data_IF_416186152592
#
_entry.id   IF_416186152592
#
_cell.length_a   1.000
_cell.length_b   1.000
_cell.length_c   1.000
_cell.angle_alpha   90.00
_cell.angle_beta   90.00
_cell.angle_gamma   90.00
#
_symmetry.space_group_name_H-M   'P 1'
#
loop_
_entity.id
_entity.type
_entity.pdbx_description
1 polymer ?
#
# COMPACT_ATOMS: atom_id res chain seq x y z
N UNK A 1 4.85 0.22 7.56
CA UNK A 1 4.54 -0.37 9.01
C UNK A 1 3.76 -1.63 8.31
N UNK A 2 4.27 -3.03 8.67
CA UNK A 2 2.98 -4.12 8.64
C UNK A 2 1.97 -4.21 9.34
N UNK A 3 0.62 -4.08 8.36
CA UNK A 3 -0.45 -3.72 9.72
C UNK A 3 -0.29 -5.54 9.83
N UNK A 4 -0.30 -5.45 11.52
CA UNK A 4 0.14 -6.78 12.52
C UNK A 4 -1.56 -7.39 13.09
N UNK A 5 -1.64 -8.23 12.62
CA UNK A 5 -3.15 -8.90 13.28
C UNK A 5 -3.00 -9.00 14.99
N UNK A 6 -3.82 -7.86 15.03
CA UNK A 6 -4.16 -7.41 16.13
C UNK A 6 -5.05 -8.60 17.38
N UNK A 7 -4.67 -9.30 18.04
CA UNK A 7 -4.87 -10.17 18.79
C UNK A 7 -6.10 -10.08 19.37
N UNK A 8 -7.49 -10.78 19.38
CA UNK A 8 -8.52 -10.34 19.96
C UNK A 8 -9.69 -9.68 18.96
N UNK A 9 -9.04 -9.57 18.04
CA UNK A 9 -10.46 -8.99 16.66
C UNK A 9 -11.09 -10.22 16.00
N UNK A 10 -12.37 -10.40 16.06
CA UNK A 10 -13.32 -11.68 15.84
C UNK A 10 -13.70 -11.25 14.14
N UNK A 11 -13.31 -9.92 13.56
CA UNK A 11 -13.50 -9.84 12.51
C UNK A 11 -12.89 -10.42 11.27
N UNK A 12 -12.98 -11.33 10.70
CA UNK A 12 -11.98 -11.84 9.40
C UNK A 12 -11.47 -10.84 8.65
N UNK A 13 -11.84 -8.99 9.21
CA UNK A 13 -11.23 -7.97 8.59
C UNK A 13 -9.99 -7.56 8.55
N UNK A 14 -8.84 -8.85 8.24
CA UNK A 14 -7.84 -8.69 8.44
C UNK A 14 -7.59 -7.22 7.34
N UNK A 15 -7.27 -6.01 7.72
CA UNK A 15 -6.98 -4.76 6.36
C UNK A 15 -5.48 -5.48 6.21
N UNK A 16 -5.72 -5.98 4.79
CA UNK A 16 -4.38 -6.03 4.24
C UNK A 16 -4.04 -4.89 3.04
N UNK A 17 -3.27 -3.95 3.70
CA UNK A 17 -2.71 -2.57 3.25
C UNK A 17 -1.06 -2.95 2.15
N UNK A 18 -1.46 -2.78 0.94
CA UNK A 18 -0.28 -2.29 0.27
C UNK A 18 0.50 -1.20 0.30
N UNK A 19 1.40 -1.46 1.23
CA UNK A 19 2.77 -0.11 1.07
C UNK A 19 3.80 0.16 -0.33
N UNK A 20 3.54 0.76 -1.05
CA UNK A 20 4.07 0.89 -2.50
C UNK A 20 4.52 2.30 -2.54
N UNK A 21 5.82 2.53 -3.61
CA UNK A 21 5.90 3.70 -3.94
C UNK A 21 4.83 4.49 -5.04
N UNK A 22 4.96 5.77 -4.87
CA UNK A 22 4.16 6.27 -6.33
C UNK A 22 4.71 5.83 -7.21
N UNK A 23 4.33 5.55 -8.16
CA UNK A 23 4.74 4.97 -9.52
C UNK A 23 3.01 5.72 -10.58
N UNK A 24 3.62 6.17 -11.61
CA UNK A 24 3.08 6.58 -12.81
C UNK A 24 1.77 5.77 -12.87
N UNK A 25 2.04 3.99 -12.94
CA UNK A 25 1.22 3.52 -13.39
C UNK A 25 1.03 2.53 -12.04
N UNK A 26 -0.16 3.39 -11.34
CA UNK A 26 -0.92 2.86 -10.60
C UNK A 26 -1.96 1.46 -11.09
N UNK A 27 -1.88 1.94 -12.19
CA UNK A 27 -3.56 0.94 -12.81
C UNK A 27 -2.51 -0.34 -12.49
N UNK A 28 -1.20 -0.57 -13.13
CA UNK A 28 -0.76 -1.67 -13.14
C UNK A 28 -0.45 -2.38 -11.72
N UNK A 29 -0.02 -1.56 -10.63
CA UNK A 29 0.04 -1.56 -9.24
C UNK A 29 -1.29 -2.39 -8.79
N UNK A 30 -2.11 -1.92 -9.01
CA UNK A 30 -3.23 -2.43 -8.57
C UNK A 30 -3.63 -3.84 -9.26
N UNK A 31 -3.76 -3.75 -10.22
CA UNK A 31 -4.10 -5.29 -11.26
C UNK A 31 -2.94 -5.99 -10.83
N UNK A 32 -1.64 -6.10 -10.28
CA UNK A 32 -0.58 -6.99 -9.82
C UNK A 32 -1.09 -7.54 -8.60
N UNK A 33 -1.55 -6.46 -7.53
CA UNK A 33 -1.98 -6.77 -6.07
C UNK A 33 -3.18 -7.55 -5.67
N UNK A 34 -4.37 -7.53 -6.61
CA UNK A 34 -5.59 -8.22 -7.09
C UNK A 34 -5.29 -9.11 -7.76
N UNK A 35 -4.65 -9.61 -8.48
CA UNK A 35 -3.81 -10.99 -8.78
C UNK A 35 -3.29 -12.07 -7.92
N UNK A 36 -2.55 -11.24 -6.67
CA UNK A 36 -1.47 -12.16 -6.11
C UNK A 36 -2.43 -12.37 -5.00
N UNK A 37 -3.49 -11.63 -4.56
CA UNK A 37 -3.97 -11.14 -3.39
C UNK A 37 -5.30 -10.50 -3.18
N UNK A 38 -5.83 -10.55 -1.61
CA UNK A 38 -7.06 -9.20 -1.76
C UNK A 38 -6.10 -8.45 -0.59
N UNK A 39 -6.51 -6.98 -0.96
CA UNK A 39 -6.17 -5.87 0.02
C UNK A 39 -6.78 -4.85 -0.34
N UNK A 40 -7.14 -4.19 1.09
CA UNK A 40 -8.42 -3.05 1.07
C UNK A 40 -8.37 -1.76 0.91
N UNK A 41 -7.01 -1.28 0.97
CA UNK A 41 -5.96 -0.39 0.78
C UNK A 41 -4.60 -0.12 -0.21
N UNK A 42 -4.34 1.19 -0.75
CA UNK A 42 -3.14 1.51 -0.96
C UNK A 42 -2.78 2.25 -0.58
N UNK A 43 -1.18 2.07 -0.07
CA UNK A 43 -0.65 3.42 0.70
C UNK A 43 0.48 3.85 -0.15
N UNK A 44 0.70 4.87 -0.71
CA UNK A 44 1.71 5.61 -1.62
C UNK A 44 2.01 7.45 -1.51
N UNK A 45 3.41 7.33 -1.29
CA UNK A 45 3.34 8.83 -1.04
C UNK A 45 3.56 9.78 -1.94
N UNK A 46 2.71 10.54 -1.92
CA UNK A 46 2.71 11.55 -3.13
C UNK A 46 3.91 12.47 -3.41
N UNK A 47 4.37 12.70 -2.48
CA UNK A 47 5.56 13.62 -2.93
C UNK A 47 6.89 12.48 -2.25
N UNK A 48 8.05 12.91 -3.55
CA UNK A 48 9.55 12.68 -3.23
C UNK A 48 9.95 13.30 -2.79
N UNK A 49 10.19 13.76 -1.43
CA UNK A 49 11.60 14.66 -1.34
C UNK A 49 12.89 14.96 -1.76
N UNK A 50 13.68 13.88 -2.62
CA UNK A 50 14.64 13.53 -2.97
C UNK A 50 14.54 14.84 -3.98
N UNK A 51 13.67 14.99 -4.72
CA UNK A 51 13.52 16.66 -5.59
C UNK A 51 13.75 17.83 -5.08
N UNK A 52 13.88 17.80 -3.42
CA UNK A 52 13.97 19.57 -2.69
C UNK A 52 15.39 19.37 -1.88
N UNK A 53 16.48 18.65 -2.15
CA UNK A 53 17.99 18.77 -2.43
C UNK A 53 18.77 18.39 -3.52
N UNK A 54 18.38 19.30 -4.56
CA UNK A 54 18.69 19.46 -5.48
C UNK A 54 18.26 20.40 -6.98
N UNK A 55 19.19 21.40 -5.90
CA UNK A 55 19.80 23.21 -7.32
C UNK A 55 20.55 23.56 -6.08
#
# INVERSE_FOLDING_TARGET
MPLGDRGGDKSEARFCGVETEFSDDMPHVITFNLSTGKFDFVVAPLYCMVYAYGD
#
